data_IF_531872383244
#
_entry.id   IF_531872383244
#
_cell.length_a   1.000
_cell.length_b   1.000
_cell.length_c   1.000
_cell.angle_alpha   90.00
_cell.angle_beta   90.00
_cell.angle_gamma   90.00
#
_symmetry.space_group_name_H-M   'P 1'
#
loop_
_entity.id
_entity.type
_entity.pdbx_description
1 polymer ?
#
# COMPACT_ATOMS: atom_id res chain seq x y z
N UNK A 1 -63.20 -49.45 -63.97
CA UNK A 1 -63.01 -48.27 -62.61
C UNK A 1 -62.24 -47.70 -63.71
N UNK A 2 -63.42 -46.19 -64.42
CA UNK A 2 -62.07 -45.47 -65.45
C UNK A 2 -61.57 -44.21 -64.83
N UNK A 3 -60.38 -43.94 -65.37
CA UNK A 3 -59.08 -43.31 -64.28
C UNK A 3 -59.43 -42.17 -63.66
N UNK A 4 -60.66 -41.40 -64.50
CA UNK A 4 -60.97 -40.21 -63.68
C UNK A 4 -61.88 -40.54 -62.41
N UNK A 5 -61.83 -41.71 -61.82
CA UNK A 5 -62.96 -42.09 -60.38
C UNK A 5 -61.63 -42.08 -59.47
N UNK A 6 -60.29 -42.78 -60.20
CA UNK A 6 -58.84 -43.33 -59.20
C UNK A 6 -58.30 -41.73 -58.41
N UNK A 7 -58.51 -40.80 -59.98
CA UNK A 7 -58.18 -39.41 -59.52
C UNK A 7 -58.63 -38.81 -58.53
N UNK A 8 -60.17 -38.74 -58.71
CA UNK A 8 -61.14 -37.87 -57.74
C UNK A 8 -60.52 -38.57 -56.55
N UNK A 9 -60.58 -39.86 -56.23
CA UNK A 9 -60.68 -40.50 -55.23
C UNK A 9 -58.95 -40.45 -54.44
N UNK A 10 -58.00 -40.27 -54.95
CA UNK A 10 -57.03 -39.51 -55.16
C UNK A 10 -56.71 -38.00 -54.37
N UNK A 11 -57.26 -37.12 -55.38
CA UNK A 11 -57.39 -35.45 -54.67
C UNK A 11 -58.56 -35.55 -53.60
N UNK A 12 -59.52 -36.72 -53.22
CA UNK A 12 -60.46 -36.45 -51.88
C UNK A 12 -59.23 -36.58 -50.64
N UNK A 13 -58.41 -38.01 -50.92
CA UNK A 13 -57.72 -38.74 -49.55
C UNK A 13 -56.74 -37.29 -49.57
N UNK A 14 -56.20 -37.18 -50.58
CA UNK A 14 -55.00 -35.48 -50.13
C UNK A 14 -55.71 -34.83 -49.25
N UNK A 15 -57.12 -34.21 -49.74
CA UNK A 15 -57.41 -33.13 -49.05
C UNK A 15 -57.98 -33.35 -47.75
N UNK A 16 -58.60 -34.37 -47.33
CA UNK A 16 -59.49 -35.01 -46.56
C UNK A 16 -58.92 -35.74 -45.40
N UNK A 17 -57.82 -36.78 -46.01
CA UNK A 17 -57.28 -37.81 -45.00
C UNK A 17 -56.00 -36.90 -44.44
N UNK A 18 -56.39 -36.31 -43.29
CA UNK A 18 -55.16 -35.80 -42.26
C UNK A 18 -54.31 -36.73 -41.61
N UNK A 19 -54.36 -38.14 -41.42
CA UNK A 19 -53.64 -38.92 -40.68
C UNK A 19 -52.11 -38.63 -41.01
N UNK A 20 -51.82 -38.23 -42.38
CA UNK A 20 -50.21 -38.18 -42.62
C UNK A 20 -50.06 -36.98 -41.97
N UNK A 21 -50.90 -35.99 -42.25
CA UNK A 21 -50.27 -34.50 -41.40
C UNK A 21 -50.22 -34.81 -39.82
N UNK A 22 -51.13 -35.62 -39.19
CA UNK A 22 -51.14 -35.09 -37.83
C UNK A 22 -50.46 -36.36 -37.33
N UNK A 23 -50.09 -37.45 -37.71
CA UNK A 23 -48.93 -38.45 -37.65
C UNK A 23 -47.39 -37.49 -37.63
N UNK A 24 -47.55 -36.56 -38.62
CA UNK A 24 -46.03 -36.03 -38.73
C UNK A 24 -46.31 -34.65 -37.90
N UNK A 25 -46.98 -34.20 -37.41
CA UNK A 25 -46.99 -33.15 -36.39
C UNK A 25 -46.77 -34.36 -34.74
N UNK A 26 -47.21 -35.42 -34.73
CA UNK A 26 -47.36 -36.21 -33.28
C UNK A 26 -45.76 -36.76 -33.49
N UNK A 27 -45.35 -36.96 -34.73
CA UNK A 27 -43.92 -37.28 -34.74
C UNK A 27 -42.78 -36.24 -34.37
N UNK A 28 -43.25 -35.13 -34.80
CA UNK A 28 -41.99 -33.90 -34.74
C UNK A 28 -42.19 -33.37 -32.89
N UNK A 29 -43.54 -33.58 -32.72
CA UNK A 29 -43.38 -32.95 -30.90
C UNK A 29 -42.93 -34.19 -30.41
N UNK A 30 -43.06 -35.79 -30.18
CA UNK A 30 -42.17 -36.52 -29.85
C UNK A 30 -40.59 -36.14 -29.93
N UNK A 31 -40.11 -35.91 -31.29
CA UNK A 31 -38.67 -35.93 -30.95
C UNK A 31 -38.16 -34.80 -30.94
N UNK A 32 -38.88 -33.74 -31.02
CA UNK A 32 -38.36 -32.26 -30.42
C UNK A 32 -38.56 -31.99 -28.54
N UNK A 33 -39.68 -32.58 -28.13
CA UNK A 33 -39.64 -33.07 -26.56
C UNK A 33 -39.31 -33.63 -25.93
N UNK A 34 -40.09 -35.45 -26.53
CA UNK A 34 -38.96 -36.38 -26.03
C UNK A 34 -38.25 -36.86 -25.73
N UNK A 35 -37.90 -36.93 -27.53
CA UNK A 35 -36.30 -37.92 -27.92
C UNK A 35 -35.32 -36.64 -27.46
N UNK A 36 -35.40 -35.34 -27.90
CA UNK A 36 -34.09 -35.03 -28.05
C UNK A 36 -33.62 -34.19 -26.51
N UNK A 37 -34.58 -33.90 -25.72
CA UNK A 37 -34.54 -33.31 -24.52
C UNK A 37 -34.13 -34.57 -24.08
N UNK A 38 -34.73 -35.78 -23.64
CA UNK A 38 -34.32 -36.92 -23.08
C UNK A 38 -33.81 -35.90 -21.52
N UNK A 39 -33.30 -37.07 -20.57
CA UNK A 39 -33.13 -37.02 -18.90
C UNK A 39 -32.22 -35.71 -18.72
N UNK A 40 -32.01 -34.83 -19.81
CA UNK A 40 -31.28 -33.59 -19.01
C UNK A 40 -31.81 -32.99 -18.53
N UNK A 41 -32.96 -32.74 -18.13
CA UNK A 41 -33.44 -31.89 -17.17
C UNK A 41 -33.23 -32.74 -15.93
N UNK A 42 -33.55 -33.89 -15.53
CA UNK A 42 -33.27 -34.62 -14.53
C UNK A 42 -31.80 -34.98 -14.41
N UNK A 43 -30.95 -34.95 -14.98
CA UNK A 43 -29.58 -34.42 -14.83
C UNK A 43 -29.34 -34.00 -14.21
N UNK A 44 -29.85 -32.44 -14.71
CA UNK A 44 -29.43 -31.11 -14.22
C UNK A 44 -29.76 -31.11 -12.71
N UNK A 45 -30.93 -31.61 -12.49
CA UNK A 45 -31.73 -31.67 -11.43
C UNK A 45 -30.77 -32.52 -10.11
N UNK A 46 -30.20 -33.45 -10.42
CA UNK A 46 -29.71 -34.46 -9.43
C UNK A 46 -28.36 -34.02 -9.17
N UNK A 47 -27.68 -33.32 -10.14
CA UNK A 47 -26.36 -32.12 -10.12
C UNK A 47 -26.52 -31.55 -9.17
N UNK A 48 -27.88 -30.60 -8.92
CA UNK A 48 -28.04 -29.25 -8.83
C UNK A 48 -28.27 -29.71 -7.31
N UNK A 49 -29.03 -31.01 -6.33
CA UNK A 49 -29.08 -31.35 -5.66
C UNK A 49 -27.94 -32.34 -4.99
N UNK A 50 -27.05 -32.91 -5.65
CA UNK A 50 -25.72 -33.43 -5.23
C UNK A 50 -24.84 -32.24 -4.45
N UNK A 51 -24.73 -31.58 -5.57
CA UNK A 51 -24.06 -30.27 -5.15
C UNK A 51 -24.74 -29.24 -3.46
N UNK A 52 -25.95 -29.50 -3.25
CA UNK A 52 -26.56 -28.52 -2.44
C UNK A 52 -26.35 -29.03 -1.24
N UNK A 53 -26.39 -30.51 -1.26
CA UNK A 53 -26.11 -31.70 -0.36
C UNK A 53 -24.82 -31.64 0.10
N UNK A 54 -23.86 -31.49 -0.63
CA UNK A 54 -22.69 -31.16 -0.23
C UNK A 54 -22.38 -30.03 0.18
N UNK A 55 -22.86 -28.97 -0.10
CA UNK A 55 -22.59 -27.68 0.79
C UNK A 55 -23.55 -27.71 2.07
N UNK A 56 -24.15 -28.42 1.78
CA UNK A 56 -25.29 -27.88 3.29
C UNK A 56 -24.55 -29.25 4.25
N UNK A 57 -24.01 -30.44 3.97
CA UNK A 57 -23.79 -31.47 5.00
C UNK A 57 -22.55 -31.08 5.20
N UNK A 58 -21.45 -30.72 4.27
CA UNK A 58 -19.98 -30.96 4.52
C UNK A 58 -19.44 -29.49 4.63
N UNK A 59 -19.33 -28.62 3.34
CA UNK A 59 -18.86 -27.24 3.37
C UNK A 59 -19.47 -26.21 4.24
N UNK A 60 -20.45 -26.10 5.10
CA UNK A 60 -21.09 -24.94 6.05
C UNK A 60 -20.24 -25.66 6.97
N UNK A 61 -20.33 -26.70 7.21
CA UNK A 61 -19.45 -26.62 9.13
C UNK A 61 -18.39 -26.86 9.17
N UNK A 62 -17.63 -27.23 7.66
CA UNK A 62 -16.45 -26.68 7.74
C UNK A 62 -15.91 -25.49 8.16
N UNK A 63 -16.53 -24.60 6.71
CA UNK A 63 -16.64 -23.06 7.28
C UNK A 63 -16.60 -22.44 8.49
N UNK A 64 -17.69 -22.97 9.30
CA UNK A 64 -18.26 -22.53 10.64
C UNK A 64 -16.73 -23.20 11.63
N UNK A 65 -16.36 -24.40 11.57
CA UNK A 65 -15.22 -24.99 12.33
C UNK A 65 -13.88 -23.93 12.13
N UNK A 66 -13.50 -24.08 11.08
CA UNK A 66 -12.59 -23.43 10.41
C UNK A 66 -12.40 -21.78 10.64
N UNK A 67 -13.50 -20.96 10.63
CA UNK A 67 -13.85 -19.98 11.47
C UNK A 67 -13.61 -19.90 12.91
N UNK A 68 -14.36 -20.53 13.42
CA UNK A 68 -14.22 -20.46 14.89
C UNK A 68 -13.21 -20.84 15.33
N UNK A 69 -12.24 -21.83 14.95
CA UNK A 69 -10.62 -21.65 15.34
C UNK A 69 -9.60 -21.02 14.66
N UNK A 70 -9.85 -20.36 13.69
CA UNK A 70 -8.63 -19.58 13.00
C UNK A 70 -9.22 -18.30 13.06
N UNK A 71 -9.86 -17.63 12.93
CA UNK A 71 -10.33 -15.88 13.26
C UNK A 71 -9.93 -15.49 14.53
N UNK A 72 -10.31 -16.05 15.78
CA UNK A 72 -9.86 -15.64 17.20
C UNK A 72 -8.16 -15.51 17.08
N UNK A 73 -7.29 -16.51 16.84
CA UNK A 73 -5.89 -16.69 16.84
C UNK A 73 -5.51 -15.59 16.07
N UNK A 74 -6.31 -15.50 14.88
CA UNK A 74 -5.59 -14.66 13.48
C UNK A 74 -5.79 -12.64 14.36
N UNK A 75 -6.98 -12.67 15.16
CA UNK A 75 -7.38 -11.41 15.75
C UNK A 75 -6.35 -10.96 17.05
N UNK A 76 -6.24 -12.26 17.85
CA UNK A 76 -4.98 -12.25 18.90
C UNK A 76 -3.78 -11.61 18.45
N UNK A 77 -3.19 -12.33 17.45
CA UNK A 77 -2.29 -11.98 16.73
C UNK A 77 -1.91 -10.60 15.85
N UNK A 78 -3.73 -10.24 15.35
CA UNK A 78 -3.09 -8.69 14.97
C UNK A 78 -3.61 -7.97 15.88
N UNK A 79 -3.78 -7.94 17.21
CA UNK A 79 -3.83 -7.16 18.42
C UNK A 79 -2.55 -7.09 18.97
N UNK A 80 -1.41 -8.65 19.42
CA UNK A 80 -0.66 -8.67 19.43
C UNK A 80 0.57 -7.77 18.29
N UNK A 81 0.12 -8.14 17.17
CA UNK A 81 1.20 -6.80 16.03
C UNK A 81 0.77 -5.34 16.26
N UNK A 82 -0.11 -5.19 16.64
CA UNK A 82 -0.70 -3.85 16.93
C UNK A 82 0.02 -2.96 17.93
N UNK A 83 0.07 -3.87 19.11
CA UNK A 83 0.48 -3.24 20.39
C UNK A 83 1.87 -3.02 20.28
N UNK A 84 2.40 -4.43 20.04
CA UNK A 84 4.30 -4.18 19.84
C UNK A 84 4.19 -2.65 18.51
N UNK A 85 3.57 -2.41 17.37
CA UNK A 85 4.29 -1.54 16.42
C UNK A 85 3.88 -0.02 17.55
N UNK A 86 3.15 0.03 18.18
CA UNK A 86 2.63 1.51 18.98
C UNK A 86 3.73 0.76 20.01
N UNK A 87 4.24 0.63 20.73
CA UNK A 87 5.34 0.37 21.84
C UNK A 87 6.58 0.79 20.66
N UNK A 88 6.92 -0.01 20.12
CA UNK A 88 7.90 0.52 18.67
C UNK A 88 7.95 2.21 18.98
N UNK A 89 7.04 2.44 18.39
CA UNK A 89 6.49 3.43 17.83
C UNK A 89 6.77 4.66 18.97
N UNK A 90 6.62 4.49 20.36
CA UNK A 90 7.20 5.24 21.72
C UNK A 90 8.20 5.49 21.93
N UNK A 91 8.78 3.96 21.63
CA UNK A 91 10.26 4.16 22.24
C UNK A 91 11.22 4.71 21.11
N UNK A 92 10.90 4.80 20.15
CA UNK A 92 11.92 5.43 19.20
C UNK A 92 11.09 6.83 19.44
N UNK A 93 9.95 7.76 19.40
CA UNK A 93 9.55 8.63 19.44
C UNK A 93 10.60 9.48 21.20
N UNK A 94 10.40 9.06 21.97
CA UNK A 94 11.24 8.77 23.29
C UNK A 94 12.65 8.89 23.23
N UNK A 95 12.99 7.69 22.45
CA UNK A 95 14.57 7.70 22.28
C UNK A 95 15.16 9.02 21.15
N UNK A 96 14.13 9.70 20.67
CA UNK A 96 14.64 10.66 19.59
C UNK A 96 14.32 11.87 20.19
N UNK A 97 13.71 12.45 21.22
CA UNK A 97 13.58 13.00 21.88
C UNK A 97 14.31 13.42 22.81
N UNK A 98 15.43 12.12 23.56
CA UNK A 98 16.36 12.45 24.39
C UNK A 98 17.64 12.90 23.36
N UNK A 99 17.99 12.10 22.25
CA UNK A 99 19.03 12.29 21.73
C UNK A 99 19.06 14.51 20.97
N UNK A 100 17.97 14.79 20.35
CA UNK A 100 17.79 16.12 20.22
C UNK A 100 17.90 17.02 21.71
N UNK A 101 17.28 16.77 22.18
CA UNK A 101 17.74 17.46 23.71
C UNK A 101 19.29 17.44 24.18
N UNK A 102 19.85 16.17 24.13
CA UNK A 102 21.31 15.93 24.08
C UNK A 102 22.17 16.57 23.15
N UNK A 103 21.91 16.42 22.13
CA UNK A 103 22.62 17.03 20.70
C UNK A 103 22.36 18.58 20.70
N UNK A 104 21.00 19.19 21.21
CA UNK A 104 20.93 20.64 21.66
C UNK A 104 21.88 21.16 22.70
N UNK A 105 22.21 20.26 24.06
CA UNK A 105 23.14 20.50 24.76
C UNK A 105 24.57 20.71 24.12
N UNK A 106 24.94 19.31 23.91
CA UNK A 106 26.35 19.94 23.27
C UNK A 106 26.51 20.96 22.16
N UNK A 107 25.31 21.96 21.61
CA UNK A 107 25.53 22.50 20.81
C UNK A 107 25.95 23.43 21.51
N UNK A 108 25.08 24.12 22.09
CA UNK A 108 25.24 25.03 23.60
C UNK A 108 26.28 25.38 23.91
N UNK A 109 27.14 24.13 24.77
CA UNK A 109 28.43 23.88 25.35
C UNK A 109 29.41 24.55 24.02
N UNK A 110 29.54 23.73 22.99
CA UNK A 110 30.56 24.00 22.19
C UNK A 110 30.29 25.74 21.66
N UNK A 111 29.52 25.76 21.76
CA UNK A 111 29.12 27.19 21.03
C UNK A 111 29.57 28.47 22.42
N UNK A 112 29.53 28.35 23.62
CA UNK A 112 30.18 28.62 24.89
C UNK A 112 31.32 28.62 24.66
N UNK A 113 32.16 27.69 24.28
CA UNK A 113 33.59 26.96 24.44
C UNK A 113 34.47 27.40 23.29
N UNK A 114 33.09 28.14 21.77
CA UNK A 114 33.95 28.70 21.25
C UNK A 114 33.77 30.12 21.06
N UNK A 115 32.64 30.83 21.96
CA UNK A 115 32.61 32.02 22.23
C UNK A 115 33.82 33.06 23.48
N UNK A 116 34.30 31.85 24.09
CA UNK A 116 35.48 32.13 24.94
C UNK A 116 36.79 31.91 24.03
N UNK A 117 37.20 30.95 23.19
CA UNK A 117 37.46 31.27 22.46
C UNK A 117 38.34 31.94 21.70
N UNK A 118 37.42 32.54 21.27
CA UNK A 118 37.25 34.32 20.07
C UNK A 118 37.76 35.19 21.41
N UNK A 119 37.15 35.31 22.20
CA UNK A 119 37.40 36.36 23.32
C UNK A 119 38.54 36.30 23.32
N UNK A 120 39.48 34.90 24.22
CA UNK A 120 41.27 35.28 24.27
C UNK A 120 41.35 35.01 22.87
N UNK A 121 41.43 34.97 21.63
CA UNK A 121 42.04 34.93 20.94
C UNK A 121 42.40 36.66 20.75
N UNK A 122 41.06 37.30 20.75
CA UNK A 122 40.64 38.59 20.51
C UNK A 122 41.63 39.56 21.76
N UNK A 123 41.23 39.25 22.75
CA UNK A 123 42.19 39.63 23.88
C UNK A 123 43.94 39.66 23.59
N UNK A 124 44.04 38.66 23.35
CA UNK A 124 46.03 38.46 22.82
C UNK A 124 45.90 39.05 21.27
N UNK A 125 45.31 39.30 20.53
CA UNK A 125 45.74 39.91 19.36
C UNK A 125 45.25 41.49 19.77
N UNK A 126 44.62 42.15 20.65
CA UNK A 126 44.36 43.78 21.06
C UNK A 126 46.01 43.76 21.66
N UNK A 127 46.14 43.09 22.84
CA UNK A 127 47.21 42.99 23.69
C UNK A 127 48.62 42.97 22.49
N UNK A 128 48.96 42.77 21.56
CA UNK A 128 49.65 42.71 20.69
C UNK A 128 49.97 43.66 20.24
N UNK A 129 48.77 44.25 19.51
CA UNK A 129 48.71 45.62 18.68
C UNK A 129 49.21 46.47 19.87
N UNK A 130 48.53 46.46 20.86
CA UNK A 130 48.79 47.74 22.02
C UNK A 130 50.66 47.46 22.25
N UNK A 131 51.27 46.90 22.67
CA UNK A 131 52.64 46.58 22.72
C UNK A 131 53.41 46.84 21.67
N UNK A 132 52.88 46.80 20.14
CA UNK A 132 53.58 47.28 19.16
C UNK A 132 52.91 49.00 19.10
N UNK A 133 52.10 49.38 19.13
CA UNK A 133 51.84 50.84 19.53
C UNK A 133 52.60 51.49 20.56
N UNK A 134 52.72 51.29 21.78
CA UNK A 134 53.33 51.81 22.35
C UNK A 134 55.32 51.47 21.81
N UNK A 135 55.35 50.19 21.72
CA UNK A 135 57.02 50.67 21.08
C UNK A 135 57.35 51.46 19.58
N UNK A 136 56.05 51.45 19.20
CA UNK A 136 56.10 52.57 17.69
C UNK A 136 56.45 54.08 18.43
N UNK A 137 55.58 54.29 19.20
CA UNK A 137 55.47 55.56 20.30
C UNK A 137 57.19 55.90 20.51
N UNK A 138 57.62 54.76 21.50
CA UNK A 138 58.79 54.71 21.65
C UNK A 138 59.79 55.15 21.24
N UNK A 139 59.71 54.97 20.03
CA UNK A 139 61.04 54.66 18.43
C UNK A 139 60.83 56.47 18.12
N UNK A 140 59.65 56.46 17.75
CA UNK A 140 58.94 58.03 17.37
C UNK A 140 60.13 58.88 18.14
N UNK A 141 59.34 58.76 19.58
CA UNK A 141 60.17 59.63 20.96
C UNK A 141 61.79 59.55 20.81
N UNK A 142 62.58 58.52 20.46
CA UNK A 142 63.60 58.48 20.46
C UNK A 142 64.28 58.95 19.32
N UNK A 143 63.89 58.65 18.35
CA UNK A 143 64.22 59.18 16.69
C UNK A 143 63.97 61.07 16.80
N UNK A 144 62.67 61.38 17.66
CA UNK A 144 62.38 63.13 17.63
C UNK A 144 63.73 63.43 19.04
N UNK A 145 63.98 62.96 19.86
CA UNK A 145 64.93 63.28 20.26
C UNK A 145 66.43 62.75 19.76
N UNK A 146 66.65 61.75 19.34
CA UNK A 146 67.96 62.49 18.81
C UNK A 146 68.01 62.89 17.53
N UNK A 147 66.98 63.82 16.37
CA UNK A 147 67.25 64.61 16.08
C UNK A 147 66.92 66.31 16.07
N UNK A 148 66.51 65.98 17.40
CA UNK A 148 66.96 67.30 18.17
C UNK A 148 68.06 67.33 18.57
N UNK A 149 68.32 66.46 19.39
CA UNK A 149 70.43 65.89 19.54
C UNK A 149 71.53 66.44 18.74
N UNK A 150 71.63 65.79 17.62
CA UNK A 150 72.18 65.97 16.71
C UNK A 150 71.67 67.17 15.85
N UNK A 151 71.21 68.42 16.14
CA UNK A 151 70.56 69.53 14.97
C UNK A 151 70.95 69.29 13.85
N UNK A 152 70.19 68.21 13.51
CA UNK A 152 69.75 68.22 12.10
C UNK A 152 68.86 69.44 11.88
N UNK A 153 68.90 70.38 11.78
CA UNK A 153 68.02 71.62 11.55
C UNK A 153 68.30 71.81 9.73
N UNK A 154 67.29 71.42 9.37
CA UNK A 154 66.71 71.61 8.42
C UNK A 154 65.22 71.96 9.03
#
# INVERSE_FOLDING_TARGET
>A
MTELSREIGEIWSRLFDHRPFLNGEIKFMLKEFEEKRGDREVENLFSILEKLTDIKDSQAEKIIKTGETGLPVLKEKLEQALQLSAEVEKDYLDSRKVYEQRRQELKEKRQKEWDQFIDDMNFKCQRIDNTFEEKEEELRDLYADLNHKLNIAK
#
